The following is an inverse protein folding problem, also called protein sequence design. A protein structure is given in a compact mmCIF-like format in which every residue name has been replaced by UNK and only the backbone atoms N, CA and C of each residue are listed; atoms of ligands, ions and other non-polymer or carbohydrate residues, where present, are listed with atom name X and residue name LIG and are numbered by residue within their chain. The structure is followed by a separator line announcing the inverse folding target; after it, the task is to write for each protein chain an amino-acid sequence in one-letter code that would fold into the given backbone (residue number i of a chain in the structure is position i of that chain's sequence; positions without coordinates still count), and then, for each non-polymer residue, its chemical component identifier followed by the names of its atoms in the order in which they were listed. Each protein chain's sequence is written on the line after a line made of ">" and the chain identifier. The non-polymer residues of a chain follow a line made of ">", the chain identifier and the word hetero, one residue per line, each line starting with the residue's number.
data_IF_211860747958
#
_entry.id   IF_211860747958
#
_cell.length_a   1.000
_cell.length_b   1.000
_cell.length_c   1.000
_cell.angle_alpha   90.00
_cell.angle_beta   90.00
_cell.angle_gamma   90.00
#
_symmetry.space_group_name_H-M   'P 1'
#
loop_
_entity.id
_entity.type
_entity.pdbx_description
1 polymer ?
#
# COMPACT_ATOMS: atom_id res chain seq x y z
N UNK A 1 25.20 2.51 0.16
CA UNK A 1 24.26 1.69 1.00
C UNK A 1 23.03 0.83 0.25
N UNK A 2 23.75 -0.31 -0.26
CA UNK A 2 22.61 -1.48 -0.66
C UNK A 2 21.94 -2.08 0.26
N UNK A 3 20.92 -1.65 -0.65
CA UNK A 3 19.25 -1.92 0.08
C UNK A 3 19.45 -3.39 0.01
N UNK A 4 19.88 -4.39 1.25
CA UNK A 4 19.66 -5.70 1.65
C UNK A 4 18.41 -5.64 1.66
N UNK A 5 17.73 -5.81 0.45
CA UNK A 5 15.75 -6.76 0.13
C UNK A 5 16.03 -7.00 -0.26
N UNK A 6 16.12 -8.87 -0.41
CA UNK A 6 16.26 -9.79 -1.05
C UNK A 6 14.97 -10.20 -2.36
N UNK A 7 14.22 -8.98 -2.16
CA UNK A 7 13.10 -8.49 -3.29
C UNK A 7 13.18 -7.61 -3.99
N UNK A 8 13.96 -8.53 -5.19
CA UNK A 8 14.41 -7.44 -6.88
C UNK A 8 12.96 -6.90 -7.44
N UNK A 9 11.40 -7.80 -7.10
CA UNK A 9 10.44 -7.30 -7.83
C UNK A 9 10.07 -5.83 -6.83
N UNK A 10 10.69 -6.13 -5.55
CA UNK A 10 10.27 -4.83 -4.80
C UNK A 10 11.14 -3.30 -5.56
N UNK A 11 12.39 -3.85 -5.62
CA UNK A 11 13.44 -2.98 -5.72
C UNK A 11 13.32 -2.11 -6.90
N UNK A 12 13.06 -2.78 -8.09
CA UNK A 12 12.23 -2.41 -9.38
C UNK A 12 11.02 -1.76 -9.43
N UNK A 13 9.90 -1.79 -8.50
CA UNK A 13 8.84 -1.33 -8.17
C UNK A 13 8.91 -0.15 -7.92
N UNK A 14 10.45 0.17 -6.70
CA UNK A 14 10.49 1.37 -6.19
C UNK A 14 10.97 2.20 -7.02
N UNK A 15 11.89 1.87 -7.93
CA UNK A 15 12.53 2.66 -9.21
C UNK A 15 11.32 3.03 -10.24
N UNK A 16 10.51 2.44 -10.69
CA UNK A 16 9.53 3.37 -11.22
C UNK A 16 8.79 3.74 -11.01
N UNK A 17 8.59 3.36 -9.21
CA UNK A 17 7.50 4.67 -8.61
C UNK A 17 8.01 5.93 -8.76
N UNK A 18 9.44 5.80 -8.03
CA UNK A 18 10.88 6.73 -8.35
C UNK A 18 10.45 7.50 -9.58
N UNK A 19 10.65 6.96 -10.74
CA UNK A 19 10.62 8.01 -11.77
C UNK A 19 9.32 8.92 -11.84
N UNK A 20 8.20 7.91 -11.85
CA UNK A 20 6.58 8.52 -11.89
C UNK A 20 6.81 9.59 -10.91
N UNK A 21 7.37 9.66 -9.84
CA UNK A 21 7.33 10.62 -8.73
C UNK A 21 7.95 11.87 -8.88
N UNK A 22 9.11 11.61 -9.61
CA UNK A 22 10.08 13.08 -10.08
C UNK A 22 9.89 13.51 -11.50
N UNK A 23 9.42 12.41 -12.69
CA UNK A 23 9.88 13.20 -14.09
C UNK A 23 7.53 13.50 -14.17
N UNK A 24 6.89 12.83 -14.28
CA UNK A 24 5.36 12.94 -13.86
C UNK A 24 4.67 13.76 -13.25
N UNK A 25 5.37 13.29 -11.45
CA UNK A 25 4.34 14.04 -10.56
C UNK A 25 4.89 15.30 -9.98
N UNK A 26 6.41 15.14 -10.56
CA UNK A 26 7.51 16.43 -10.28
C UNK A 26 7.79 16.83 -8.59
N UNK A 27 7.27 15.47 -8.19
CA UNK A 27 7.85 15.76 -6.33
C UNK A 27 9.00 15.89 -6.02
N UNK A 28 9.29 16.38 -4.90
CA UNK A 28 10.58 17.35 -4.42
C UNK A 28 10.93 16.58 -3.53
N UNK A 29 12.10 16.27 -2.81
CA UNK A 29 12.89 15.93 -2.38
C UNK A 29 12.62 14.10 -1.98
N UNK A 30 12.85 13.42 -3.24
CA UNK A 30 12.48 12.51 -3.30
C UNK A 30 13.45 11.16 -2.22
N UNK A 31 13.36 10.83 -1.91
CA UNK A 31 14.38 9.83 -1.15
C UNK A 31 13.86 8.07 -1.08
N UNK A 32 14.66 6.92 -0.84
CA UNK A 32 14.62 5.53 -0.75
C UNK A 32 15.13 5.72 0.60
N UNK A 33 14.20 4.58 1.44
CA UNK A 33 14.77 3.80 2.79
C UNK A 33 13.97 2.71 3.01
N UNK A 34 15.05 1.72 3.46
CA UNK A 34 14.49 0.54 3.80
C UNK A 34 14.16 0.36 5.32
N UNK A 35 13.21 -0.41 5.06
CA UNK A 35 12.59 -1.14 6.66
C UNK A 35 13.01 -2.92 6.29
N UNK A 36 14.01 -3.13 7.80
CA UNK A 36 14.23 -3.90 8.26
C UNK A 36 13.03 -5.39 8.17
N UNK A 37 12.03 -4.31 9.77
CA UNK A 37 11.13 -4.82 10.54
C UNK A 37 9.89 -5.20 9.46
N UNK A 38 9.92 -4.47 8.54
CA UNK A 38 8.82 -4.91 7.30
C UNK A 38 9.28 -5.37 6.23
N UNK A 39 10.67 -5.86 6.36
CA UNK A 39 11.41 -6.30 4.80
C UNK A 39 10.76 -5.62 3.90
N UNK A 40 10.43 -4.06 3.40
CA UNK A 40 10.16 -3.54 2.70
C UNK A 40 11.02 -2.12 2.26
N UNK A 41 11.29 -1.94 1.03
CA UNK A 41 11.60 -0.37 0.31
C UNK A 41 10.09 0.55 0.52
N UNK A 42 10.60 1.67 0.91
CA UNK A 42 9.60 2.94 0.85
C UNK A 42 10.14 3.73 0.28
N UNK A 43 9.72 4.88 0.04
CA UNK A 43 9.70 6.32 -0.76
C UNK A 43 9.34 7.38 0.20
N UNK A 44 10.35 8.50 0.45
CA UNK A 44 10.20 9.76 1.08
C UNK A 44 9.91 11.05 0.22
N UNK A 45 8.96 11.87 0.19
CA UNK A 45 8.64 13.12 -0.61
C UNK A 45 7.97 14.00 -0.44
N UNK A 46 8.19 15.04 -0.94
CA UNK A 46 6.85 16.21 -1.35
C UNK A 46 5.96 16.07 -2.35
N UNK A 47 5.02 16.45 -2.59
CA UNK A 47 4.00 16.64 -3.30
C UNK A 47 4.39 18.47 -4.47
N UNK A 48 4.69 19.08 -3.43
CA UNK A 48 5.19 20.51 -3.30
C UNK A 48 5.83 20.55 -1.69
N UNK A 49 6.67 22.22 -2.01
CA UNK A 49 7.32 22.57 -0.90
C UNK A 49 6.37 22.90 -0.12
N UNK A 50 5.11 23.31 -0.32
CA UNK A 50 4.46 23.88 1.09
C UNK A 50 3.91 22.22 1.86
N UNK A 51 3.89 21.17 1.18
CA UNK A 51 2.90 20.06 1.78
C UNK A 51 4.29 19.32 2.55
N UNK A 52 4.13 18.51 3.23
CA UNK A 52 5.07 17.99 4.30
C UNK A 52 5.46 16.35 3.47
N UNK A 53 6.17 15.92 4.27
CA UNK A 53 6.88 14.52 3.13
C UNK A 53 5.70 13.84 4.07
N UNK A 54 5.42 12.61 2.71
CA UNK A 54 4.42 11.74 2.47
C UNK A 54 5.41 10.49 2.92
N UNK A 55 4.39 9.41 3.13
CA UNK A 55 5.44 7.96 2.91
C UNK A 55 4.49 7.27 1.60
N UNK A 56 5.37 6.82 1.02
CA UNK A 56 5.38 6.48 -0.40
C UNK A 56 5.34 4.73 -0.31
N UNK A 57 4.64 4.07 -0.80
CA UNK A 57 5.19 2.22 -0.29
C UNK A 57 4.72 1.75 -1.59
N UNK A 58 6.03 1.85 -2.58
CA UNK A 58 5.67 0.61 -3.33
C UNK A 58 5.40 -1.13 -3.65
N UNK A 59 4.29 -1.28 -3.89
CA UNK A 59 4.07 -2.42 -3.82
C UNK A 59 3.61 -3.41 -5.18
N UNK A 60 4.16 -4.40 -5.34
CA UNK A 60 4.42 -4.98 -6.83
C UNK A 60 3.28 -6.17 -6.66
N UNK A 61 2.50 -6.08 -8.09
CA UNK A 61 0.90 -6.89 -7.86
C UNK A 61 0.92 -8.56 -7.25
N UNK A 62 2.43 -9.12 -6.88
CA UNK A 62 2.80 -10.03 -6.66
C UNK A 62 2.91 -10.41 -5.26
N UNK A 63 2.78 -9.04 -4.50
CA UNK A 63 3.07 -8.83 -3.13
C UNK A 63 2.08 -8.53 -2.73
N UNK A 64 1.45 -8.87 -1.24
CA UNK A 64 0.32 -8.26 -0.19
C UNK A 64 1.40 -7.22 1.27
N UNK A 65 0.28 -6.52 1.03
CA UNK A 65 0.81 -5.87 2.67
C UNK A 65 -0.29 -5.97 3.49
N UNK A 66 -0.07 -6.52 5.12
CA UNK A 66 -1.06 -6.56 5.85
C UNK A 66 -1.18 -5.83 6.21
N UNK A 67 -2.17 -5.49 7.46
CA UNK A 67 -3.22 -4.28 7.67
C UNK A 67 -2.46 -3.98 8.92
N UNK A 68 -1.98 -5.09 9.47
CA UNK A 68 -0.43 -4.97 10.22
C UNK A 68 0.92 -3.97 10.24
N UNK A 69 1.12 -4.48 8.42
CA UNK A 69 1.87 -3.55 7.54
C UNK A 69 1.91 -2.04 7.66
N UNK A 70 0.28 -1.66 7.06
CA UNK A 70 0.25 -0.20 7.49
C UNK A 70 -0.01 0.51 8.36
N UNK A 71 -0.57 -0.33 8.95
CA UNK A 71 -0.60 -0.02 10.53
C UNK A 71 0.74 0.80 11.59
N UNK A 72 1.81 -0.12 11.00
CA UNK A 72 3.40 0.03 11.41
C UNK A 72 3.71 0.94 10.88
N UNK A 73 3.99 0.82 9.49
CA UNK A 73 3.88 2.31 8.64
C UNK A 73 4.02 3.69 9.00
N UNK A 74 1.90 4.02 8.89
CA UNK A 74 1.39 5.43 9.46
C UNK A 74 2.41 5.30 10.71
N UNK A 75 2.32 4.66 11.62
CA UNK A 75 3.02 4.69 12.97
C UNK A 75 4.24 4.96 13.25
N UNK A 76 4.99 4.92 12.09
CA UNK A 76 6.46 5.29 12.25
C UNK A 76 6.78 6.80 12.21
N UNK A 77 7.65 7.62 12.84
CA UNK A 77 7.64 8.82 12.92
C UNK A 77 8.54 9.43 11.56
N UNK A 78 7.86 9.99 10.85
CA UNK A 78 8.53 10.76 9.78
C UNK A 78 9.75 11.41 9.84
N UNK A 79 9.87 11.66 8.49
CA UNK A 79 11.60 12.50 8.98
C UNK A 79 11.30 13.87 9.84
N UNK A 80 10.42 14.07 10.44
CA UNK A 80 10.05 15.40 11.09
C UNK A 80 9.54 15.02 12.30
N UNK A 81 9.76 13.94 12.86
CA UNK A 81 9.63 13.07 14.37
C UNK A 81 7.77 12.94 14.53
N UNK A 82 7.06 13.40 14.08
CA UNK A 82 5.62 13.51 13.87
C UNK A 82 5.02 12.38 13.01
N UNK A 83 4.41 11.20 13.40
CA UNK A 83 3.48 10.34 12.84
C UNK A 83 2.98 10.53 11.63
N UNK A 84 3.57 10.02 10.34
CA UNK A 84 2.55 10.48 9.06
C UNK A 84 0.92 10.52 9.08
N UNK A 85 0.26 11.29 9.18
CA UNK A 85 -1.27 11.04 8.89
C UNK A 85 -1.96 10.21 7.83
N UNK A 86 -1.08 10.34 6.55
CA UNK A 86 -1.47 9.38 5.51
C UNK A 86 -0.31 8.98 4.83
N UNK A 87 -0.55 7.61 4.59
CA UNK A 87 0.47 7.06 3.75
C UNK A 87 -0.61 6.73 1.92
N UNK A 88 0.83 6.72 1.04
CA UNK A 88 0.52 6.65 -0.36
C UNK A 88 0.97 5.01 -1.08
N UNK A 89 0.28 4.03 -1.09
CA UNK A 89 0.70 2.93 -1.89
C UNK A 89 0.72 2.88 -3.42
N UNK A 90 1.69 2.74 -3.74
CA UNK A 90 1.62 2.64 -5.29
C UNK A 90 1.93 1.13 -5.86
N UNK A 91 0.64 0.93 -6.60
CA UNK A 91 0.46 -0.33 -6.73
C UNK A 91 1.35 -0.68 -8.40
N UNK A 92 2.32 -1.48 -8.59
CA UNK A 92 3.08 -1.81 -9.82
C UNK A 92 2.11 -2.85 -10.05
N UNK A 93 1.67 -2.51 -11.61
CA UNK A 93 1.60 -3.53 -12.28
C UNK A 93 2.41 -4.47 -13.08
N UNK A 94 2.77 -5.59 -13.41
CA UNK A 94 3.70 -6.33 -14.01
C UNK A 94 4.02 -5.40 -15.59
N UNK A 95 2.85 -4.73 -16.50
CA UNK A 95 3.14 -3.90 -17.34
C UNK A 95 3.58 -2.56 -17.30
N UNK A 96 4.06 -2.54 -15.76
CA UNK A 96 4.27 -0.74 -15.46
C UNK A 96 3.14 0.14 -15.36
N UNK A 97 2.33 -0.88 -14.93
CA UNK A 97 0.97 0.60 -14.55
C UNK A 97 1.31 0.59 -13.55
N UNK A 98 1.32 1.87 -13.01
CA UNK A 98 1.35 2.79 -11.67
C UNK A 98 -0.20 3.04 -11.42
N UNK A 99 -0.45 2.52 -10.36
CA UNK A 99 -2.18 2.90 -9.47
C UNK A 99 -1.69 3.35 -7.91
N UNK A 100 -2.16 4.78 -7.55
CA UNK A 100 -1.98 5.13 -6.43
C UNK A 100 -3.07 5.47 -5.41
N UNK A 101 -2.92 4.97 -4.14
CA UNK A 101 -4.05 4.78 -3.55
C UNK A 101 -3.85 5.64 -1.80
N UNK A 102 -4.60 5.95 -1.71
CA UNK A 102 -4.22 6.99 -0.06
C UNK A 102 -4.77 6.25 0.77
N UNK A 103 -4.17 5.97 1.97
CA UNK A 103 -4.52 5.23 2.96
C UNK A 103 -4.35 6.27 4.03
N UNK A 104 -5.15 6.91 4.83
CA UNK A 104 -5.51 7.27 6.13
C UNK A 104 -5.62 6.61 7.49
N UNK A 105 -4.86 7.45 8.33
CA UNK A 105 -5.54 6.56 9.53
C UNK A 105 -7.00 6.76 9.95
N UNK A 106 -7.32 5.43 10.28
CA UNK A 106 -9.07 5.01 10.39
C UNK A 106 -9.18 3.80 9.79
N UNK A 107 -8.26 3.25 9.82
CA UNK A 107 -8.91 1.97 8.73
C UNK A 107 -9.67 0.87 10.10
N UNK A 108 -10.56 0.65 10.07
CA UNK A 108 -11.48 -0.16 10.69
C UNK A 108 -12.06 -1.57 9.73
N UNK A 109 -11.51 -2.55 10.03
CA UNK A 109 -11.74 -3.59 9.41
C UNK A 109 -13.52 -4.02 9.28
N UNK A 110 -14.62 -3.97 8.69
CA UNK A 110 -16.09 -3.82 8.50
C UNK A 110 -16.11 -5.03 9.24
N UNK A 111 -17.47 -4.89 10.19
CA UNK A 111 -18.03 -5.69 10.59
C UNK A 111 -18.78 -7.29 9.41
N UNK A 112 -17.72 -8.29 9.98
CA UNK A 112 -18.26 -9.72 9.00
C UNK A 112 -20.01 -9.48 8.58
N UNK A 113 -20.45 -9.90 7.24
CA UNK A 113 -21.87 -9.59 7.02
C UNK A 113 -22.47 -10.98 7.90
N UNK A 114 -24.00 -10.50 8.26
CA UNK A 114 -24.19 -11.44 9.53
C UNK A 114 -25.20 -12.48 8.36
N UNK A 115 -24.43 -13.73 8.05
CA UNK A 115 -24.34 -14.83 7.45
C UNK A 115 -24.83 -14.69 5.76
N UNK A 116 -23.79 -15.64 5.31
CA UNK A 116 -23.82 -15.74 3.89
C UNK A 116 -24.55 -17.31 3.89
N UNK A 117 -25.21 -17.63 5.19
CA UNK A 117 -26.05 -19.17 5.44
C UNK A 117 -28.00 -18.71 5.01
N UNK A 118 -27.93 -17.14 4.80
CA UNK A 118 -29.73 -17.26 4.31
C UNK A 118 -29.40 -17.61 2.58
N UNK A 119 -28.75 -17.32 2.12
CA UNK A 119 -28.75 -17.20 0.82
C UNK A 119 -28.56 -18.46 0.41
N UNK A 120 -28.17 -19.86 1.37
CA UNK A 120 -27.51 -21.02 0.81
C UNK A 120 -29.26 -22.31 1.27
N UNK A 121 -29.58 -21.55 2.48
CA UNK A 121 -31.02 -22.02 2.79
C UNK A 121 -32.27 -21.95 1.53
N UNK A 122 -32.32 -20.99 1.03
CA UNK A 122 -33.21 -20.31 -0.78
C UNK A 122 -32.91 -21.53 -1.48
N UNK A 123 -31.79 -21.71 -1.71
CA UNK A 123 -31.13 -23.00 -2.70
C UNK A 123 -30.99 -24.29 -3.15
N UNK A 124 -31.05 -24.32 -1.45
CA UNK A 124 -31.66 -25.80 -1.26
C UNK A 124 -33.05 -26.16 -1.60
N UNK A 125 -33.95 -25.41 -0.57
CA UNK A 125 -35.22 -25.04 -1.01
C UNK A 125 -36.23 -25.18 -2.27
N UNK A 126 -35.01 -24.37 -3.58
CA UNK A 126 -35.81 -24.75 -4.85
C UNK A 126 -35.41 -25.99 -5.33
N UNK A 127 -34.24 -26.67 -5.03
CA UNK A 127 -34.00 -27.92 -5.27
C UNK A 127 -34.83 -28.86 -4.84
N UNK A 128 -35.62 -29.14 -4.02
CA UNK A 128 -36.29 -30.09 -3.47
C UNK A 128 -37.62 -29.87 -3.94
N UNK A 129 -38.04 -28.39 -4.68
CA UNK A 129 -39.35 -28.71 -5.19
C UNK A 129 -39.60 -29.09 -6.85
N UNK A 130 -38.43 -29.43 -7.33
CA UNK A 130 -38.08 -30.02 -8.69
C UNK A 130 -37.75 -31.70 -9.26
N UNK A 131 -37.97 -32.53 -7.78
CA UNK A 131 -38.46 -33.75 -8.11
C UNK A 131 -39.87 -34.28 -7.54
#
# INVERSE_FOLDING_TARGET
>A
MALDVGDTAQVYAAFLVYLDLLEERRWQEVTSRGSAELQLVYLEGRESESQPRQLIVPLPGQRSLSHQGVRSLLSQPGSDGAPSPSLLLAAVAPDSTLAYYRFSRGFVVPEPPDSIQALECGRERRKRRRL
#
